data_IF_951510933552
#
_entry.id   IF_951510933552
#
_cell.length_a   1.000
_cell.length_b   1.000
_cell.length_c   1.000
_cell.angle_alpha   90.00
_cell.angle_beta   90.00
_cell.angle_gamma   90.00
#
_symmetry.space_group_name_H-M   'P 1'
#
loop_
_entity.id
_entity.type
_entity.pdbx_description
1 polymer ?
#
# COMPACT_ATOMS: atom_id res chain seq x y z
N UNK A 1 14.54 -45.58 -29.08
CA UNK A 1 12.95 -44.45 -27.96
C UNK A 1 12.28 -45.07 -27.55
N UNK A 2 12.02 -44.60 -26.68
CA UNK A 2 10.95 -44.31 -25.86
C UNK A 2 10.50 -43.28 -25.92
N UNK A 3 8.55 -42.77 -26.01
CA UNK A 3 8.50 -41.47 -25.72
C UNK A 3 7.87 -41.66 -24.43
N UNK A 4 8.24 -40.15 -24.15
CA UNK A 4 7.75 -39.56 -22.92
C UNK A 4 6.69 -38.91 -23.09
N UNK A 5 5.48 -38.97 -21.82
CA UNK A 5 4.20 -38.50 -21.99
C UNK A 5 4.23 -37.14 -21.87
N UNK A 6 3.17 -36.37 -22.86
CA UNK A 6 2.75 -35.84 -22.57
C UNK A 6 2.23 -34.86 -21.23
N UNK A 7 2.60 -33.83 -20.95
CA UNK A 7 1.71 -33.42 -19.31
C UNK A 7 0.53 -32.61 -20.03
N UNK A 8 -0.52 -32.81 -19.26
CA UNK A 8 -1.78 -32.13 -20.39
C UNK A 8 -1.52 -30.80 -19.76
N UNK A 9 -1.70 -29.52 -20.28
CA UNK A 9 -1.87 -28.03 -19.66
C UNK A 9 -2.82 -27.74 -19.00
N UNK A 10 -2.56 -27.22 -17.93
CA UNK A 10 -3.50 -27.00 -16.89
C UNK A 10 -4.60 -26.10 -17.64
N UNK A 11 -5.65 -26.31 -17.00
CA UNK A 11 -6.84 -25.82 -17.83
C UNK A 11 -7.27 -24.62 -17.45
N UNK A 12 -7.57 -23.34 -18.48
CA UNK A 12 -7.35 -22.09 -17.55
C UNK A 12 -8.85 -21.75 -16.21
N UNK A 13 -9.62 -22.60 -16.06
CA UNK A 13 -10.56 -22.56 -15.00
C UNK A 13 -9.89 -22.87 -13.32
N UNK A 14 -8.18 -23.77 -13.46
CA UNK A 14 -7.79 -23.82 -12.36
C UNK A 14 -6.74 -22.28 -11.43
N UNK A 15 -6.13 -22.20 -12.77
CA UNK A 15 -5.19 -21.02 -12.54
C UNK A 15 -5.83 -19.90 -12.03
N UNK A 16 -7.24 -20.02 -12.38
CA UNK A 16 -7.93 -18.34 -12.32
C UNK A 16 -8.26 -18.31 -10.49
N UNK A 17 -8.53 -19.52 -10.14
CA UNK A 17 -9.02 -20.10 -8.66
C UNK A 17 -8.18 -19.80 -7.50
N UNK A 18 -7.29 -20.47 -8.09
CA UNK A 18 -5.76 -20.28 -7.20
C UNK A 18 -5.40 -19.12 -7.09
N UNK A 19 -5.36 -17.91 -8.39
CA UNK A 19 -4.71 -17.42 -8.54
C UNK A 19 -6.09 -15.82 -7.66
N UNK A 20 -6.72 -16.21 -7.30
CA UNK A 20 -7.92 -15.77 -7.18
C UNK A 20 -8.07 -15.67 -5.34
N UNK A 21 -7.70 -16.93 -5.02
CA UNK A 21 -7.45 -17.29 -3.67
C UNK A 21 -5.88 -16.58 -3.08
N UNK A 22 -5.09 -16.68 -3.72
CA UNK A 22 -3.67 -16.03 -3.40
C UNK A 22 -3.99 -14.38 -2.76
N UNK A 23 -4.58 -13.67 -4.23
CA UNK A 23 -4.80 -12.28 -4.25
C UNK A 23 -5.79 -12.29 -2.47
N UNK A 24 -7.06 -13.39 -2.43
CA UNK A 24 -7.74 -12.94 -1.14
C UNK A 24 -6.45 -12.71 -0.12
N UNK A 25 -5.49 -14.39 0.14
CA UNK A 25 -4.89 -14.07 1.17
C UNK A 25 -3.90 -12.59 1.15
N UNK A 26 -3.59 -12.31 -0.03
CA UNK A 26 -2.65 -11.31 0.43
C UNK A 26 -3.22 -9.97 0.34
N UNK A 27 -4.65 -10.13 0.65
CA UNK A 27 -5.25 -8.61 0.88
C UNK A 27 -5.71 -8.79 2.32
N UNK A 28 -6.37 -10.36 2.62
CA UNK A 28 -5.87 -10.37 3.98
C UNK A 28 -5.09 -9.71 5.01
N UNK A 29 -3.61 -10.45 4.59
CA UNK A 29 -2.71 -10.10 5.02
C UNK A 29 -2.14 -8.82 5.15
N UNK A 30 -2.39 -7.93 4.11
CA UNK A 30 -2.37 -6.16 3.65
C UNK A 30 -3.43 -5.64 5.31
N UNK A 31 -4.43 -6.12 4.79
CA UNK A 31 -5.52 -5.86 6.32
C UNK A 31 -5.47 -6.18 7.43
N UNK A 32 -4.59 -7.34 7.72
CA UNK A 32 -4.17 -7.27 9.07
C UNK A 32 -2.72 -6.24 9.84
N UNK A 33 -2.36 -5.44 8.97
CA UNK A 33 -1.39 -4.39 9.08
C UNK A 33 -1.73 -3.25 9.23
N UNK A 34 -2.91 -2.68 9.14
CA UNK A 34 -3.82 -1.56 9.42
C UNK A 34 -4.18 -1.18 10.72
N UNK A 35 -3.76 -0.10 10.91
CA UNK A 35 -4.14 0.53 12.68
C UNK A 35 -5.81 0.35 12.62
N UNK A 36 -6.61 0.69 13.80
CA UNK A 36 -7.80 0.04 13.60
C UNK A 36 -8.48 1.44 13.48
N UNK A 37 -8.04 2.70 13.36
CA UNK A 37 -8.33 3.64 12.88
C UNK A 37 -7.49 4.37 12.43
N UNK A 38 -7.82 5.31 11.31
CA UNK A 38 -6.80 6.69 11.10
C UNK A 38 -6.45 7.45 12.03
N UNK A 39 -7.27 7.57 13.36
CA UNK A 39 -6.76 8.62 14.09
C UNK A 39 -5.55 8.13 14.92
N UNK A 40 -5.20 7.08 14.46
CA UNK A 40 -3.69 6.62 15.30
C UNK A 40 -2.79 7.07 14.69
N UNK A 41 -2.80 7.30 13.04
CA UNK A 41 -1.83 7.89 12.10
C UNK A 41 -1.05 9.62 12.90
N UNK A 42 -0.53 9.48 13.67
CA UNK A 42 0.16 10.28 14.05
C UNK A 42 1.98 10.41 13.47
N UNK A 43 2.12 10.00 12.46
CA UNK A 43 3.52 10.42 11.85
C UNK A 43 3.85 12.02 11.74
N UNK A 44 4.93 12.25 11.55
CA UNK A 44 6.06 13.35 11.27
C UNK A 44 4.88 13.88 9.95
N UNK A 45 4.73 15.77 10.25
CA UNK A 45 4.09 16.32 8.89
C UNK A 45 5.09 17.18 8.15
N UNK A 46 6.16 17.10 8.66
CA UNK A 46 7.39 18.08 8.68
C UNK A 46 8.41 17.82 8.88
N UNK A 47 9.71 18.00 8.53
CA UNK A 47 10.92 17.82 8.72
C UNK A 47 11.80 16.57 7.63
N UNK A 48 12.59 16.12 8.36
CA UNK A 48 13.50 14.75 7.50
C UNK A 48 12.72 13.87 8.15
N UNK A 49 12.51 12.92 7.06
CA UNK A 49 11.92 11.41 7.98
C UNK A 49 12.52 10.14 7.24
N UNK A 50 13.53 9.27 8.19
CA UNK A 50 13.77 8.15 7.64
C UNK A 50 13.24 6.86 7.86
N UNK A 51 13.26 6.68 6.71
CA UNK A 51 12.63 4.83 6.54
C UNK A 51 13.37 4.04 6.52
N UNK A 52 12.94 2.62 7.10
CA UNK A 52 14.50 1.69 7.63
C UNK A 52 14.54 1.31 5.96
N UNK A 53 15.80 0.50 5.76
CA UNK A 53 16.21 0.05 4.74
C UNK A 53 15.07 -0.60 3.89
N UNK A 54 14.62 -1.84 4.50
CA UNK A 54 13.05 -3.08 4.04
C UNK A 54 11.91 -1.77 3.06
N UNK A 55 11.91 -0.87 3.61
CA UNK A 55 11.15 0.07 2.52
C UNK A 55 11.56 0.91 1.57
N UNK A 56 12.90 1.05 1.56
CA UNK A 56 13.51 2.33 0.51
C UNK A 56 14.31 1.23 -0.66
N UNK A 57 13.49 0.94 -1.42
CA UNK A 57 13.32 0.20 -2.86
C UNK A 57 14.53 0.48 -3.88
N UNK A 58 14.46 2.39 -3.65
CA UNK A 58 15.26 3.44 -4.50
C UNK A 58 16.26 2.76 -3.82
N UNK A 59 16.88 2.76 -2.77
CA UNK A 59 17.82 2.98 -1.93
C UNK A 59 18.05 4.54 -1.11
N UNK A 60 17.22 5.26 -1.87
CA UNK A 60 16.83 6.32 -0.79
C UNK A 60 15.66 6.14 0.42
N UNK A 61 16.44 6.22 1.95
CA UNK A 61 15.97 6.37 2.97
C UNK A 61 15.47 7.44 3.46
N UNK A 62 15.98 8.68 3.35
CA UNK A 62 15.87 9.87 4.10
C UNK A 62 14.94 10.80 2.93
N UNK A 63 14.00 11.15 3.38
CA UNK A 63 12.48 12.01 2.83
C UNK A 63 11.99 13.02 3.46
N UNK A 64 12.35 14.28 2.83
CA UNK A 64 12.35 15.88 3.47
C UNK A 64 10.82 15.90 3.08
N UNK A 65 9.80 15.91 4.06
CA UNK A 65 8.34 16.26 4.06
C UNK A 65 8.06 17.49 3.21
N UNK A 66 8.90 18.38 3.54
CA UNK A 66 8.71 19.91 2.96
C UNK A 66 8.79 19.75 1.35
N UNK A 67 9.59 18.89 0.83
CA UNK A 67 9.24 18.75 -0.57
C UNK A 67 8.27 17.24 -1.06
N UNK A 68 7.17 18.38 -1.88
CA UNK A 68 6.12 17.42 -2.23
C UNK A 68 6.22 15.88 -2.99
N UNK A 69 7.32 15.78 -3.66
CA UNK A 69 7.65 14.74 -4.14
C UNK A 69 8.11 13.50 -3.47
N UNK A 70 9.01 14.19 -2.68
CA UNK A 70 9.39 13.27 -1.18
C UNK A 70 8.33 12.77 -0.40
N UNK A 71 7.66 13.79 0.27
CA UNK A 71 6.19 13.21 0.88
C UNK A 71 5.56 12.87 0.46
N UNK A 72 5.13 12.26 -1.10
CA UNK A 72 4.55 11.39 -2.18
C UNK A 72 5.20 10.03 -1.88
N UNK A 73 6.64 10.37 -2.24
CA UNK A 73 7.52 9.05 -2.51
C UNK A 73 7.51 8.09 -0.74
N UNK A 74 7.81 8.80 0.39
CA UNK A 74 7.32 8.28 1.42
C UNK A 74 6.62 7.26 1.83
N UNK A 75 4.96 8.07 1.28
CA UNK A 75 3.84 7.78 1.53
C UNK A 75 3.43 6.23 0.97
N UNK A 76 3.93 6.50 -0.01
CA UNK A 76 3.76 5.21 -1.25
C UNK A 76 4.70 4.13 -0.74
N UNK A 77 6.23 4.43 -0.24
CA UNK A 77 6.55 3.22 0.08
C UNK A 77 6.03 2.75 1.36
N UNK A 78 5.77 3.50 2.27
CA UNK A 78 4.91 3.25 3.91
C UNK A 78 3.39 2.54 3.09
N UNK A 79 2.73 3.35 2.64
CA UNK A 79 1.51 2.10 1.84
C UNK A 79 1.64 0.34 1.61
N UNK A 80 2.93 0.36 0.44
CA UNK A 80 3.24 -0.87 -0.20
C UNK A 80 4.00 -1.85 1.32
N UNK A 81 4.62 -0.86 2.14
CA UNK A 81 6.08 -2.30 2.66
C UNK A 81 5.50 -1.67 4.47
N UNK A 82 4.90 -0.54 4.91
CA UNK A 82 4.50 -0.60 6.10
C UNK A 82 4.00 -1.77 6.70
N UNK A 83 4.64 -2.56 8.15
CA UNK A 83 3.88 -3.12 8.59
C UNK A 83 2.45 -2.19 9.89
N UNK A 84 2.13 -3.13 11.08
CA UNK A 84 1.22 -2.17 11.79
C UNK A 84 1.58 -1.21 12.47
N UNK A 85 2.79 -1.42 12.74
CA UNK A 85 3.39 -0.51 13.44
C UNK A 85 4.24 0.66 12.95
N UNK A 86 4.26 0.80 11.94
CA UNK A 86 5.21 1.67 10.62
C UNK A 86 3.90 2.06 10.73
N UNK A 87 2.91 2.18 10.48
CA UNK A 87 1.48 2.90 9.83
C UNK A 87 1.69 4.48 10.40
N UNK A 88 1.40 3.92 11.98
CA UNK A 88 1.18 5.35 12.76
C UNK A 88 2.65 5.70 12.95
N UNK A 89 3.98 5.33 13.01
CA UNK A 89 5.19 5.62 13.16
C UNK A 89 5.52 6.95 11.99
N UNK A 90 5.03 6.36 10.70
CA UNK A 90 5.62 7.24 9.46
C UNK A 90 4.01 8.07 8.78
N UNK A 91 2.89 7.73 8.93
CA UNK A 91 1.71 7.93 8.24
C UNK A 91 1.14 9.17 9.12
N UNK A 92 0.74 10.22 8.48
CA UNK A 92 -0.28 11.54 9.38
C UNK A 92 -1.76 11.09 8.70
N UNK A 93 -2.41 11.33 9.41
CA UNK A 93 -4.14 10.73 9.22
C UNK A 93 -4.30 12.62 8.20
N UNK A 94 -4.27 13.60 8.07
CA UNK A 94 -4.39 14.83 7.31
C UNK A 94 -3.74 14.61 6.22
N UNK A 95 -2.64 14.50 6.44
CA UNK A 95 -1.37 14.35 5.52
C UNK A 95 -2.23 13.20 4.34
N UNK A 96 -2.34 11.88 4.92
CA UNK A 96 -2.70 11.11 4.27
C UNK A 96 -4.15 11.20 3.66
N UNK A 97 -5.27 11.81 3.89
CA UNK A 97 -6.18 12.37 3.59
C UNK A 97 -6.12 13.54 2.49
N UNK A 98 -4.90 14.13 2.43
CA UNK A 98 -4.78 15.51 1.75
C UNK A 98 -4.13 14.31 0.05
N UNK A 99 -3.52 13.17 0.77
CA UNK A 99 -2.78 12.67 -0.83
C UNK A 99 -3.07 11.50 -1.45
N UNK A 100 -4.59 10.80 -0.38
CA UNK A 100 -4.95 10.36 -1.01
C UNK A 100 -5.80 10.52 -2.85
N UNK A 101 -5.97 11.26 -2.93
CA UNK A 101 -6.21 11.51 -4.64
C UNK A 101 -5.65 11.12 -5.46
N UNK A 102 -3.97 11.30 -5.45
CA UNK A 102 -3.46 11.15 -6.01
C UNK A 102 -3.51 9.66 -5.85
N UNK A 103 -2.27 9.24 -4.94
CA UNK A 103 -1.30 8.24 -3.82
C UNK A 103 -2.85 6.41 -4.67
N UNK A 104 -3.70 6.87 -4.38
CA UNK A 104 -5.00 5.82 -4.88
C UNK A 104 -4.58 5.59 -6.26
N UNK A 105 -3.99 6.52 -6.84
CA UNK A 105 -3.76 6.14 -8.57
C UNK A 105 -2.28 5.30 -8.99
N UNK A 106 -1.21 5.86 -7.93
CA UNK A 106 -0.12 4.94 -7.93
C UNK A 106 0.13 4.21 -7.08
N UNK A 107 -0.93 3.70 -6.09
CA UNK A 107 -0.58 2.18 -5.70
C UNK A 107 -1.80 1.41 -6.07
N UNK A 108 -1.20 -0.33 -6.17
CA UNK A 108 -1.67 -0.78 -6.69
C UNK A 108 -3.44 -1.17 -6.67
N UNK A 109 -4.49 -1.57 -7.18
CA UNK A 109 -5.52 -2.12 -6.80
C UNK A 109 -5.90 -2.43 -5.75
N UNK A 110 -4.75 -3.88 -5.02
CA UNK A 110 -5.62 -4.71 -3.51
C UNK A 110 -5.26 -3.55 -2.84
N UNK A 111 -3.99 -3.04 -2.58
CA UNK A 111 -3.64 -1.41 -1.34
C UNK A 111 -4.72 -0.62 -1.65
N UNK A 112 -5.11 -0.16 -2.54
CA UNK A 112 -6.41 0.67 -2.62
C UNK A 112 -7.54 0.31 -2.15
N UNK A 113 -7.77 -0.78 -2.36
CA UNK A 113 -9.23 -1.41 -1.94
C UNK A 113 -8.98 -1.91 -0.44
N UNK A 114 -7.90 -2.52 0.13
CA UNK A 114 -7.94 -2.54 1.41
C UNK A 114 -8.20 -0.96 2.33
N UNK A 115 -7.46 -0.35 1.93
CA UNK A 115 -7.41 0.83 2.40
C UNK A 115 -8.67 1.62 2.51
N UNK A 116 -9.36 1.49 1.29
CA UNK A 116 -10.88 2.66 0.70
C UNK A 116 -11.50 1.77 1.84
N UNK A 117 -11.90 0.24 1.81
CA UNK A 117 -12.80 -0.67 2.74
C UNK A 117 -12.16 -0.37 4.24
N UNK A 118 -11.14 -0.37 4.41
CA UNK A 118 -11.65 -0.14 5.85
C UNK A 118 -11.47 1.24 6.48
N UNK A 119 -11.31 2.23 5.50
CA UNK A 119 -11.25 3.49 5.87
C UNK A 119 -12.02 4.19 4.87
N UNK A 120 -13.82 4.03 5.19
CA UNK A 120 -14.52 4.95 4.21
C UNK A 120 -13.95 6.54 4.05
N UNK A 121 -13.46 7.05 4.79
CA UNK A 121 -13.09 8.47 4.59
C UNK A 121 -12.19 8.82 3.57
N UNK A 122 -11.83 7.94 3.35
CA UNK A 122 -10.32 7.60 2.06
C UNK A 122 -11.10 7.35 0.44
N UNK A 123 -12.37 6.52 0.56
CA UNK A 123 -13.26 6.91 -0.68
C UNK A 123 -13.65 7.68 -0.77
N UNK A 124 -14.21 8.35 0.39
CA UNK A 124 -15.39 9.93 0.30
C UNK A 124 -14.67 10.86 -0.63
N UNK A 125 -15.15 11.40 -1.65
CA UNK A 125 -14.16 12.31 -2.78
C UNK A 125 -13.55 13.43 -1.37
N UNK A 126 -12.93 13.81 -1.15
CA UNK A 126 -11.72 14.85 -0.56
C UNK A 126 -11.92 15.85 -1.69
N UNK A 127 -12.75 16.96 -1.84
CA UNK A 127 -12.06 17.91 -2.42
C UNK A 127 -11.10 18.69 -2.21
N UNK A 128 -9.88 18.48 -2.51
CA UNK A 128 -8.40 19.18 -2.19
C UNK A 128 -9.42 20.97 -2.08
N UNK A 129 -8.81 21.38 -0.97
CA UNK A 129 -9.45 22.33 -0.75
C UNK A 129 -8.05 23.67 -1.83
N UNK A 130 -8.06 23.79 -2.92
CA UNK A 130 -7.13 24.92 -3.57
C UNK A 130 -7.53 26.24 -3.28
#
# INVERSE_FOLDING_TARGET
MPSSPQHPAPTPRDVSDADSEDLTLYREKFRRRLPESLDELRGPTHGVVDLPLRMAWSGMTSYDLGKPRQRMGLYRAVLHEGLRDDLPRYLNRDLLLQLWPVLRTLVGRTVRAVWEDSFPRLASRHRAAA
#
